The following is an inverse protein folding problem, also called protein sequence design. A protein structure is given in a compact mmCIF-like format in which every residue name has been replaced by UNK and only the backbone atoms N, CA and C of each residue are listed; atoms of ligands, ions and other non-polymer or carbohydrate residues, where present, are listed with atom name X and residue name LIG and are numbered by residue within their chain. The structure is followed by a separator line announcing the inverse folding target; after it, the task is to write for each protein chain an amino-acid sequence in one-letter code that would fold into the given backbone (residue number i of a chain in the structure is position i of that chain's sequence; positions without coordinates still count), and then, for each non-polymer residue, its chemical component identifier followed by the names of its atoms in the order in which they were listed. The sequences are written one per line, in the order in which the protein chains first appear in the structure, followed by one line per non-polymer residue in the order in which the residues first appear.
data_IF_800106285064
#
_entry.id   IF_800106285064
#
_cell.length_a   1.000
_cell.length_b   1.000
_cell.length_c   1.000
_cell.angle_alpha   90.00
_cell.angle_beta   90.00
_cell.angle_gamma   90.00
#
_symmetry.space_group_name_H-M   'P 1'
#
loop_
_entity.id
_entity.type
_entity.pdbx_description
1 polymer ?
#
# COMPACT_ATOMS: atom_id res chain seq x y z
N UNK A 1 12.94 8.47 1.50
CA UNK A 1 12.66 7.87 3.03
C UNK A 1 12.98 6.82 3.11
N UNK A 2 12.99 6.34 2.12
CA UNK A 2 13.47 4.46 2.41
C UNK A 2 15.44 4.41 2.40
N UNK A 3 16.32 5.50 1.25
CA UNK A 3 17.43 5.46 1.10
C UNK A 3 18.50 5.77 3.01
N UNK A 4 19.32 4.97 2.76
CA UNK A 4 20.34 5.20 4.03
C UNK A 4 20.57 6.47 4.47
N UNK A 5 20.89 7.64 3.87
CA UNK A 5 20.39 9.32 4.23
C UNK A 5 19.61 9.75 5.14
N UNK A 6 18.35 8.84 4.08
CA UNK A 6 16.83 9.37 4.95
C UNK A 6 16.63 8.67 6.52
N UNK A 7 17.28 7.51 6.53
CA UNK A 7 17.02 7.17 7.89
C UNK A 7 17.79 8.05 8.79
N UNK A 8 19.46 8.35 8.11
CA UNK A 8 20.36 8.70 9.19
C UNK A 8 19.84 10.51 9.26
N UNK A 9 18.98 10.92 8.37
CA UNK A 9 18.32 11.88 8.98
C UNK A 9 17.53 12.02 9.72
N UNK A 10 16.43 10.52 9.87
CA UNK A 10 15.54 10.69 10.77
C UNK A 10 16.01 10.66 12.41
N UNK A 11 17.22 10.06 12.47
CA UNK A 11 17.90 9.69 13.40
C UNK A 11 18.07 11.26 14.67
N UNK A 12 18.85 11.86 13.68
CA UNK A 12 19.67 13.13 13.95
C UNK A 12 18.86 14.47 13.63
N UNK A 13 17.77 14.57 12.96
CA UNK A 13 17.02 15.36 12.47
C UNK A 13 16.79 16.59 13.68
N UNK A 14 17.53 16.97 14.43
CA UNK A 14 17.38 18.01 15.07
C UNK A 14 18.85 18.54 14.87
N UNK A 15 20.03 17.98 14.57
CA UNK A 15 21.17 18.62 14.15
C UNK A 15 20.99 18.68 12.73
N UNK A 16 20.60 17.83 11.62
CA UNK A 16 20.99 17.72 10.83
C UNK A 16 20.00 18.73 9.91
N UNK A 17 18.81 19.27 10.24
CA UNK A 17 17.94 19.86 9.62
C UNK A 17 18.60 21.59 9.24
N UNK A 18 19.92 21.92 9.90
CA UNK A 18 20.66 22.85 9.76
C UNK A 18 21.70 22.72 8.59
N UNK A 19 21.84 21.58 8.05
CA UNK A 19 22.97 21.23 6.76
C UNK A 19 22.44 20.93 5.76
N UNK A 20 23.35 21.34 4.47
CA UNK A 20 22.65 21.00 2.96
C UNK A 20 22.59 19.30 2.68
N UNK A 21 21.73 18.63 2.09
CA UNK A 21 21.70 17.70 1.71
C UNK A 21 20.18 16.97 1.04
N UNK A 22 19.83 16.03 0.45
CA UNK A 22 18.94 15.73 0.12
C UNK A 22 17.95 15.52 0.69
N UNK A 23 17.91 15.43 2.32
CA UNK A 23 16.03 15.67 3.39
C UNK A 23 15.89 17.33 2.71
N UNK A 24 16.53 18.14 2.64
CA UNK A 24 16.11 19.75 1.85
C UNK A 24 15.19 19.83 0.85
N UNK A 25 15.82 19.05 -0.15
CA UNK A 25 14.00 18.58 -1.34
C UNK A 25 12.98 17.87 -1.34
N UNK A 26 13.28 17.26 0.01
CA UNK A 26 11.62 16.89 0.99
C UNK A 26 10.76 17.96 0.57
N UNK A 27 11.07 19.18 1.37
CA UNK A 27 10.40 19.77 2.03
C UNK A 27 9.77 20.85 0.50
N UNK A 28 10.72 20.90 -0.09
CA UNK A 28 10.60 21.76 -1.64
C UNK A 28 9.15 20.83 -2.36
N UNK A 29 9.27 19.71 -2.64
CA UNK A 29 8.26 18.46 -2.88
C UNK A 29 7.29 18.13 -2.04
N UNK A 30 7.14 18.16 -0.82
CA UNK A 30 5.84 18.12 -0.06
C UNK A 30 5.11 19.92 0.01
N UNK A 31 5.59 20.84 -0.10
CA UNK A 31 5.29 22.26 -0.39
C UNK A 31 4.36 22.40 -1.55
N UNK A 32 5.01 21.61 -2.82
CA UNK A 32 4.28 21.88 -3.99
C UNK A 32 3.63 20.76 -4.34
N UNK A 33 3.23 19.34 -3.17
CA UNK A 33 2.21 18.74 -3.42
C UNK A 33 1.20 19.44 -2.72
N UNK A 34 1.15 20.47 -1.51
CA UNK A 34 0.50 20.98 -0.64
C UNK A 34 -0.24 22.13 -1.67
N UNK A 35 0.66 22.94 -2.27
CA UNK A 35 0.25 23.87 -2.97
C UNK A 35 -0.73 23.51 -4.27
N UNK A 36 -0.54 22.04 -4.97
CA UNK A 36 -1.27 21.94 -6.06
C UNK A 36 -2.59 21.13 -4.78
N UNK A 37 -2.36 20.21 -4.21
CA UNK A 37 -3.90 20.28 -3.34
C UNK A 37 -4.42 21.92 -3.17
N UNK A 38 -3.99 22.08 -2.48
CA UNK A 38 -4.69 23.53 -2.34
C UNK A 38 -5.24 24.55 -3.57
N UNK A 39 -4.33 24.31 -4.27
CA UNK A 39 -5.28 24.79 -5.69
C UNK A 39 -6.58 23.87 -6.17
N UNK A 40 -6.81 22.72 -6.24
CA UNK A 40 -7.90 21.90 -5.80
C UNK A 40 -9.20 22.01 -5.35
N UNK A 41 -8.71 22.15 -3.87
CA UNK A 41 -9.92 22.91 -2.75
C UNK A 41 -10.21 23.89 -3.24
N UNK A 42 -9.24 24.94 -3.47
CA UNK A 42 -9.84 26.40 -3.89
C UNK A 42 -10.98 26.13 -5.16
N UNK A 43 -11.00 25.29 -6.38
CA UNK A 43 -11.59 25.20 -7.52
C UNK A 43 -12.73 24.48 -6.72
N UNK A 44 -13.14 23.67 -6.02
CA UNK A 44 -14.19 23.17 -5.04
C UNK A 44 -14.94 24.05 -4.51
N UNK A 45 -14.39 24.63 -3.68
CA UNK A 45 -14.79 26.28 -2.62
C UNK A 45 -15.82 26.39 -3.87
N UNK A 46 -15.24 27.14 -4.80
CA UNK A 46 -15.68 27.95 -6.07
C UNK A 46 -17.14 27.48 -6.54
N UNK A 47 -17.48 25.96 -6.49
CA UNK A 47 -18.29 25.82 -7.34
C UNK A 47 -19.08 24.50 -6.38
N UNK A 48 -18.58 24.57 -5.09
CA UNK A 48 -19.28 23.89 -4.00
C UNK A 48 -20.96 23.90 -4.35
N UNK A 49 -21.37 22.27 -4.54
CA UNK A 49 -23.27 22.24 -4.13
C UNK A 49 -23.13 21.41 -2.94
N UNK A 50 -23.86 22.35 -1.66
CA UNK A 50 -24.33 21.57 -0.72
C UNK A 50 -25.14 20.55 -0.87
N UNK A 51 -26.02 20.03 -1.75
CA UNK A 51 -27.21 19.33 -1.76
C UNK A 51 -26.15 18.52 -2.66
N UNK A 52 -25.07 18.77 -3.61
CA UNK A 52 -24.88 17.30 -3.97
C UNK A 52 -23.00 17.46 -4.42
N UNK A 53 -22.64 16.87 -3.10
CA UNK A 53 -20.90 16.66 -2.73
C UNK A 53 -20.29 15.84 -4.04
N UNK A 54 -19.24 16.33 -4.52
CA UNK A 54 -18.88 15.49 -6.07
C UNK A 54 -17.47 14.61 -5.62
N UNK A 55 -16.94 15.14 -3.99
CA UNK A 55 -15.71 14.09 -3.60
C UNK A 55 -15.36 14.72 -2.53
N UNK A 56 -14.66 13.98 -2.15
CA UNK A 56 -14.10 14.01 -0.99
C UNK A 56 -13.97 15.62 -0.41
N UNK A 57 -13.30 16.44 -1.03
CA UNK A 57 -12.52 18.04 -0.49
C UNK A 57 -14.35 18.07 -0.50
N UNK A 58 -15.55 17.87 -1.13
CA UNK A 58 -16.68 18.54 -1.33
C UNK A 58 -17.51 18.33 0.35
N UNK A 59 -17.75 16.76 0.59
CA UNK A 59 -18.07 16.42 1.98
C UNK A 59 -17.02 17.22 2.87
N UNK A 60 -16.01 17.36 2.82
CA UNK A 60 -15.41 17.73 4.33
C UNK A 60 -15.67 19.15 3.99
N UNK A 61 -15.71 20.27 3.20
CA UNK A 61 -16.07 21.21 3.43
C UNK A 61 -17.37 21.62 3.65
N UNK A 62 -18.58 20.66 3.44
CA UNK A 62 -19.84 20.91 3.67
C UNK A 62 -19.71 20.58 5.54
N UNK A 63 -19.09 19.49 6.09
CA UNK A 63 -18.68 19.78 7.11
C UNK A 63 -18.05 20.53 7.97
N UNK A 64 -17.33 21.30 7.26
CA UNK A 64 -17.02 22.68 7.72
C UNK A 64 -17.84 23.36 7.85
N UNK A 65 -18.30 23.51 6.69
CA UNK A 65 -19.89 24.52 7.22
C UNK A 65 -20.82 23.99 8.28
N UNK A 66 -21.18 22.76 8.82
CA UNK A 66 -21.68 22.29 9.64
C UNK A 66 -21.14 23.18 10.82
N UNK A 67 -19.45 22.85 10.97
CA UNK A 67 -19.23 23.48 12.35
C UNK A 67 -18.83 24.79 11.98
N UNK A 68 -19.27 25.47 11.50
CA UNK A 68 -19.71 27.12 11.83
C UNK A 68 -20.08 27.46 13.20
N UNK A 69 -19.23 27.71 13.80
CA UNK A 69 -19.51 28.31 15.35
C UNK A 69 -18.76 27.48 16.38
N UNK A 70 -18.30 25.96 16.27
CA UNK A 70 -17.87 25.36 17.17
C UNK A 70 -16.10 25.89 17.14
N UNK A 71 -15.50 26.80 17.94
CA UNK A 71 -14.26 26.92 18.13
C UNK A 71 -13.42 26.01 18.37
N UNK A 72 -13.61 24.73 18.50
CA UNK A 72 -13.25 23.65 19.16
C UNK A 72 -12.74 22.70 17.96
N UNK A 73 -13.28 23.28 16.82
CA UNK A 73 -13.56 22.22 15.62
C UNK A 73 -12.11 22.04 15.12
N UNK A 74 -12.37 21.05 14.22
CA UNK A 74 -10.81 20.36 14.06
C UNK A 74 -11.37 19.86 12.08
N UNK A 75 -12.42 20.68 12.27
CA UNK A 75 -12.61 20.41 10.55
C UNK A 75 -12.53 22.33 10.00
N UNK A 76 -11.02 22.24 9.76
CA UNK A 76 -10.61 23.97 9.36
C UNK A 76 -9.83 23.33 7.68
N UNK A 77 -9.71 24.24 6.79
CA UNK A 77 -9.23 24.58 5.27
C UNK A 77 -7.47 23.73 5.47
N UNK A 78 -6.27 23.82 6.39
CA UNK A 78 -5.02 23.24 6.74
C UNK A 78 -5.42 21.86 6.60
N UNK A 79 -6.40 20.98 7.55
CA UNK A 79 -6.77 19.71 7.90
C UNK A 79 -6.93 18.84 6.80
N UNK A 80 -7.83 19.93 5.64
CA UNK A 80 -8.66 18.96 4.65
C UNK A 80 -7.65 19.32 3.81
N UNK A 81 -7.23 20.10 3.87
CA UNK A 81 -5.20 19.81 2.94
C UNK A 81 -4.67 18.44 3.12
N UNK A 82 -4.45 18.73 4.42
CA UNK A 82 -3.03 18.05 4.80
C UNK A 82 -3.87 16.21 4.94
N UNK A 83 -4.90 16.34 5.21
CA UNK A 83 -5.46 15.01 5.07
C UNK A 83 -6.20 14.46 3.48
N UNK A 84 -6.39 15.55 2.65
CA UNK A 84 -6.44 15.40 1.21
C UNK A 84 -5.18 14.95 0.48
N UNK A 85 -3.65 15.48 0.98
CA UNK A 85 -2.49 15.77 0.98
C UNK A 85 -2.02 13.54 0.92
N UNK A 86 -2.39 13.13 2.30
CA UNK A 86 -2.09 12.05 2.99
C UNK A 86 -2.74 11.25 2.37
N UNK A 87 -4.30 11.26 1.78
CA UNK A 87 -5.24 10.16 1.18
C UNK A 87 -4.23 10.24 -0.28
N UNK A 88 -3.42 11.52 -1.03
CA UNK A 88 -3.35 11.07 -2.38
C UNK A 88 -2.06 10.17 -2.66
N UNK A 89 -1.12 10.66 -1.23
CA UNK A 89 0.62 9.97 -1.25
C UNK A 89 0.16 8.42 -1.11
N UNK A 90 -0.64 7.98 -0.15
CA UNK A 90 -0.34 7.02 0.40
C UNK A 90 -1.58 6.17 -0.24
N UNK A 91 -2.52 6.30 -1.30
CA UNK A 91 -3.23 5.93 -1.70
C UNK A 91 -2.55 5.55 -3.21
N UNK A 92 -1.67 6.12 -3.72
CA UNK A 92 -1.23 5.99 -4.95
C UNK A 92 0.38 5.03 -4.91
N UNK A 93 1.17 5.75 -3.81
CA UNK A 93 2.49 5.00 -3.94
C UNK A 93 2.43 3.48 -3.37
N UNK A 94 1.57 3.11 -2.61
CA UNK A 94 1.81 1.49 -1.46
C UNK A 94 0.71 0.51 -3.16
N UNK A 95 0.18 1.07 -3.25
CA UNK A 95 -0.84 0.46 -4.30
C UNK A 95 0.52 0.48 -5.74
N UNK A 96 0.84 1.47 -6.51
CA UNK A 96 1.68 1.03 -7.52
C UNK A 96 2.57 0.78 -7.06
N UNK A 97 3.26 0.25 -6.03
CA UNK A 97 4.67 -0.07 -5.52
C UNK A 97 4.38 -1.85 -5.52
N UNK A 98 3.16 -2.06 -5.05
CA UNK A 98 2.85 -3.36 -5.00
C UNK A 98 2.74 -4.03 -6.21
N UNK A 99 1.92 -3.22 -7.23
CA UNK A 99 1.86 -3.58 -8.14
C UNK A 99 3.17 -4.03 -9.32
N UNK A 100 4.11 -3.15 -8.96
CA UNK A 100 5.25 -3.37 -9.81
C UNK A 100 5.68 -4.71 -8.95
N UNK A 101 6.00 -4.96 -7.81
CA UNK A 101 6.49 -6.42 -7.11
C UNK A 101 5.62 -6.99 -7.81
N UNK A 102 4.22 -7.36 -7.92
CA UNK A 102 3.58 -8.63 -8.54
C UNK A 102 3.54 -8.54 -9.76
N UNK A 103 3.96 -7.59 -10.85
CA UNK A 103 4.30 -7.85 -12.29
C UNK A 103 6.10 -8.82 -12.43
N UNK A 104 6.48 -8.53 -11.62
CA UNK A 104 8.32 -8.94 -10.93
C UNK A 104 7.85 -10.37 -10.77
N UNK A 105 6.96 -10.64 -9.82
CA UNK A 105 7.30 -11.78 -9.54
C UNK A 105 6.58 -12.83 -10.62
N UNK A 106 5.30 -12.30 -11.24
CA UNK A 106 4.38 -12.69 -12.02
C UNK A 106 5.57 -13.20 -13.01
N UNK A 107 6.37 -12.39 -13.69
CA UNK A 107 7.44 -12.87 -14.91
C UNK A 107 8.51 -13.98 -14.11
N UNK A 108 9.10 -13.78 -13.09
CA UNK A 108 10.06 -14.46 -12.37
C UNK A 108 9.44 -15.89 -12.01
N UNK A 109 8.38 -16.22 -12.38
CA UNK A 109 7.04 -17.58 -11.67
C UNK A 109 6.08 -17.84 -13.05
N UNK A 110 6.47 -18.10 -13.96
CA UNK A 110 5.53 -17.86 -15.13
C UNK A 110 4.32 -19.02 -15.03
N UNK A 111 4.77 -20.03 -14.22
CA UNK A 111 3.40 -21.14 -13.93
C UNK A 111 2.93 -20.31 -12.99
N UNK A 112 2.92 -19.60 -11.84
CA UNK A 112 1.54 -19.11 -11.41
C UNK A 112 1.13 -17.72 -12.24
N UNK A 113 1.89 -17.29 -12.98
CA UNK A 113 1.10 -16.17 -14.31
C UNK A 113 -0.30 -17.14 -15.47
N UNK A 114 0.71 -18.11 -15.97
CA UNK A 114 -0.28 -19.31 -16.60
C UNK A 114 -1.32 -19.72 -15.43
N UNK A 115 -1.47 -20.35 -14.54
CA UNK A 115 -2.42 -20.51 -13.85
C UNK A 115 -3.63 -19.44 -13.10
N UNK A 116 -3.06 -18.43 -12.85
CA UNK A 116 -4.16 -17.35 -13.32
C UNK A 116 -4.60 -16.79 -14.26
N UNK A 117 -4.00 -16.92 -15.20
CA UNK A 117 -4.91 -16.79 -16.68
C UNK A 117 -5.86 -18.09 -16.74
N UNK A 118 -5.60 -19.07 -16.16
CA UNK A 118 -6.53 -20.33 -16.42
C UNK A 118 -7.64 -19.85 -15.98
N UNK A 119 -7.58 -19.64 -14.59
CA UNK A 119 -8.49 -19.03 -13.55
C UNK A 119 -9.43 -17.98 -13.83
N UNK A 120 -8.45 -17.06 -14.51
CA UNK A 120 -9.32 -15.87 -15.06
C UNK A 120 -10.29 -16.03 -16.34
N UNK A 121 -9.53 -17.25 -17.20
CA UNK A 121 -10.60 -17.40 -18.48
C UNK A 121 -11.81 -17.99 -17.92
N UNK A 122 -11.70 -19.14 -17.28
CA UNK A 122 -12.59 -19.89 -15.94
C UNK A 122 -13.72 -18.67 -15.78
N UNK A 123 -13.56 -18.10 -14.76
CA UNK A 123 -14.61 -17.03 -14.56
C UNK A 123 -15.08 -16.28 -14.85
N UNK A 124 -13.90 -15.74 -15.47
CA UNK A 124 -14.63 -14.44 -16.28
C UNK A 124 -14.38 -14.69 -17.40
N UNK A 125 -14.15 -15.24 -18.24
CA UNK A 125 -13.76 -15.61 -19.82
C UNK A 125 -13.11 -13.70 -20.41
N UNK A 126 -12.92 -13.74 -21.90
CA UNK A 126 -12.82 -12.31 -22.36
C UNK A 126 -13.78 -11.77 -22.92
N UNK A 127 -15.26 -11.95 -22.73
CA UNK A 127 -16.54 -10.63 -23.13
C UNK A 127 -16.63 -9.57 -22.11
N UNK A 128 -16.25 -9.73 -20.94
CA UNK A 128 -16.71 -8.64 -19.75
C UNK A 128 -15.37 -8.33 -18.88
N UNK A 129 -15.94 -7.09 -18.33
CA UNK A 129 -14.72 -6.58 -17.56
C UNK A 129 -14.37 -7.44 -16.07
N UNK A 130 -13.48 -7.79 -15.45
CA UNK A 130 -13.15 -7.76 -13.99
C UNK A 130 -14.43 -7.54 -13.45
N UNK A 131 -15.22 -8.17 -11.92
CA UNK A 131 -15.49 -6.97 -11.47
C UNK A 131 -15.25 -7.53 -9.78
N UNK A 132 -15.26 -6.92 -8.60
CA UNK A 132 -15.15 -7.21 -7.51
C UNK A 132 -15.50 -8.46 -6.35
N UNK A 133 -17.08 -8.69 -7.64
CA UNK A 133 -18.16 -10.06 -6.80
C UNK A 133 -16.60 -11.68 -7.23
N UNK A 134 -16.18 -11.05 -8.52
CA UNK A 134 -15.67 -12.46 -9.09
C UNK A 134 -14.87 -12.97 -8.19
N UNK A 135 -14.05 -12.19 -7.40
CA UNK A 135 -12.97 -12.01 -6.38
C UNK A 135 -13.13 -13.90 -5.49
N UNK A 136 -14.25 -13.95 -5.04
CA UNK A 136 -14.94 -14.90 -4.25
C UNK A 136 -15.04 -16.29 -4.98
N UNK A 137 -14.93 -16.29 -6.59
CA UNK A 137 -14.78 -17.16 -7.04
C UNK A 137 -13.20 -17.85 -7.65
N UNK A 138 -12.33 -16.73 -7.36
CA UNK A 138 -11.06 -17.04 -7.60
C UNK A 138 -10.07 -17.31 -6.80
N UNK A 139 -10.04 -18.47 -6.13
CA UNK A 139 -9.17 -18.48 -4.69
C UNK A 139 -7.73 -18.46 -5.23
N UNK A 140 -7.25 -18.58 -6.40
CA UNK A 140 -5.85 -19.09 -7.13
C UNK A 140 -5.28 -17.65 -6.81
N UNK A 141 -6.39 -16.63 -8.06
CA UNK A 141 -5.34 -15.40 -7.92
C UNK A 141 -6.26 -14.39 -6.37
N UNK A 142 -6.71 -14.69 -5.77
CA UNK A 142 -6.24 -14.15 -4.28
C UNK A 142 -5.21 -14.61 -3.40
N UNK A 143 -5.39 -15.73 -3.29
CA UNK A 143 -3.99 -15.81 -3.08
C UNK A 143 -2.58 -15.85 -3.36
N UNK A 144 -2.52 -15.42 -5.15
CA UNK A 144 -1.33 -14.72 -5.74
C UNK A 144 -1.26 -13.34 -5.35
N UNK A 145 -2.23 -12.79 -5.32
CA UNK A 145 -2.16 -11.49 -4.37
C UNK A 145 -2.07 -11.35 -3.00
N UNK A 146 -2.17 -12.02 -2.37
CA UNK A 146 -1.91 -11.77 -1.05
C UNK A 146 -0.46 -12.26 -0.78
N UNK A 147 0.05 -13.21 -1.85
CA UNK A 147 1.49 -13.77 -1.78
C UNK A 147 2.37 -12.60 -1.99
N UNK A 148 2.20 -11.65 -2.60
CA UNK A 148 2.48 -10.58 -3.80
C UNK A 148 3.02 -9.65 -2.33
N UNK A 149 1.85 -9.14 -1.39
CA UNK A 149 1.67 -8.14 -0.34
C UNK A 149 2.68 -8.56 0.40
N UNK A 150 2.58 -10.23 0.64
CA UNK A 150 3.31 -10.79 1.76
C UNK A 150 4.92 -10.79 1.56
N UNK A 151 5.10 -10.95 0.30
CA UNK A 151 6.90 -11.15 -0.19
C UNK A 151 7.34 -9.89 -0.10
N UNK A 152 6.38 -8.90 -1.18
CA UNK A 152 6.78 -7.68 -1.23
C UNK A 152 7.30 -6.71 0.24
N UNK A 153 6.24 -7.07 1.14
CA UNK A 153 6.81 -6.92 2.11
C UNK A 153 7.03 -4.74 2.20
N UNK A 154 5.89 -4.47 1.86
CA UNK A 154 6.12 -2.94 1.20
C UNK A 154 6.38 -2.02 2.63
N UNK A 155 5.92 -2.50 3.63
CA UNK A 155 6.18 -1.15 5.05
C UNK A 155 6.73 -2.34 6.07
N UNK A 156 7.88 -2.41 6.28
CA UNK A 156 8.78 -3.49 7.04
C UNK A 156 8.52 -3.28 8.49
N UNK A 157 8.78 -2.21 8.96
CA UNK A 157 8.88 -1.80 10.02
C UNK A 157 7.48 -0.97 10.82
N UNK A 158 6.61 -1.45 9.72
CA UNK A 158 5.42 -0.55 10.06
C UNK A 158 5.58 1.03 9.89
N UNK A 159 4.00 1.51 10.04
CA UNK A 159 4.20 3.18 10.41
C UNK A 159 4.37 3.74 11.99
N UNK A 160 5.07 4.71 12.44
CA UNK A 160 5.66 4.51 13.99
C UNK A 160 4.56 5.03 14.55
N UNK A 161 4.02 4.23 16.05
CA UNK A 161 2.84 4.31 17.29
C UNK A 161 3.60 5.27 17.87
N UNK A 162 2.88 5.88 19.13
CA UNK A 162 3.50 6.25 20.20
C UNK A 162 2.76 6.04 21.62
N UNK A 163 2.44 5.56 22.82
CA UNK A 163 1.77 5.32 23.49
C UNK A 163 1.65 6.81 24.24
N UNK A 164 -0.02 6.27 24.30
CA UNK A 164 -0.82 8.04 24.75
C UNK A 164 -0.35 8.45 26.57
N UNK A 165 -0.13 7.28 27.06
CA UNK A 165 -0.10 7.34 28.61
C UNK A 165 0.66 5.99 28.85
N UNK A 166 1.39 6.39 30.56
CA UNK A 166 2.17 5.14 30.50
C UNK A 166 1.43 3.71 30.55
N UNK A 167 2.37 2.80 30.09
CA UNK A 167 1.66 1.23 29.83
C UNK A 167 2.31 0.27 30.18
N UNK A 168 1.92 -0.18 31.40
CA UNK A 168 2.39 -1.82 31.71
C UNK A 168 2.13 -2.71 30.16
N UNK A 169 3.58 -3.22 29.99
CA UNK A 169 3.55 -4.28 28.68
C UNK A 169 4.12 -5.56 29.50
N UNK A 170 3.72 -6.99 29.11
CA UNK A 170 4.64 -8.13 29.64
C UNK A 170 5.88 -7.72 30.60
N UNK A 171 5.12 -6.77 31.94
CA UNK A 171 6.11 -6.71 33.30
C UNK A 171 6.75 -5.33 32.63
N UNK A 172 6.96 -4.70 31.86
CA UNK A 172 7.99 -3.61 31.45
C UNK A 172 7.05 -2.70 31.86
N UNK A 173 7.04 -1.36 32.06
CA UNK A 173 6.39 0.45 31.74
C UNK A 173 7.57 1.02 31.09
N UNK A 174 5.93 1.11 30.50
CA UNK A 174 6.81 2.42 28.51
C UNK A 174 6.38 3.52 29.02
N UNK A 175 7.20 4.67 29.02
CA UNK A 175 6.37 5.76 28.99
C UNK A 175 5.82 6.35 28.41
N UNK A 176 4.61 7.26 28.63
CA UNK A 176 3.87 8.40 27.73
C UNK A 176 4.60 8.72 26.73
N UNK A 177 4.41 8.59 25.36
CA UNK A 177 4.80 9.33 24.67
C UNK A 177 5.90 8.45 23.49
N UNK A 178 6.56 7.08 24.40
CA UNK A 178 7.67 6.17 23.44
C UNK A 178 7.08 5.77 22.19
N UNK A 179 8.06 6.05 21.30
CA UNK A 179 7.71 5.42 20.15
C UNK A 179 7.70 4.09 20.34
N UNK A 180 6.78 2.95 19.32
CA UNK A 180 6.59 1.96 18.92
C UNK A 180 6.31 1.79 17.68
N UNK A 181 7.31 0.70 17.10
CA UNK A 181 7.66 0.44 15.90
C UNK A 181 7.15 -1.31 15.70
N UNK A 182 5.86 -1.68 15.59
CA UNK A 182 5.40 -3.33 15.84
C UNK A 182 6.06 -3.94 14.49
N UNK A 183 7.25 -4.04 13.89
CA UNK A 183 7.54 -4.98 12.64
C UNK A 183 6.72 -5.83 11.91
N UNK A 184 5.99 -5.52 10.60
CA UNK A 184 5.31 -6.47 9.89
C UNK A 184 5.78 -7.68 9.52
N UNK A 185 7.26 -7.18 9.18
CA UNK A 185 8.32 -8.50 8.45
C UNK A 185 8.48 -8.98 9.22
N UNK A 186 8.38 -9.13 10.68
CA UNK A 186 8.68 -10.50 11.37
C UNK A 186 7.51 -11.54 11.14
N UNK A 187 6.10 -10.68 11.41
CA UNK A 187 4.75 -11.86 11.06
C UNK A 187 4.33 -12.07 9.69
N UNK A 188 5.12 -11.35 8.92
CA UNK A 188 5.02 -11.89 7.40
C UNK A 188 5.85 -12.48 6.82
N UNK A 189 7.04 -13.08 7.45
CA UNK A 189 7.93 -14.22 7.25
C UNK A 189 7.56 -15.16 8.53
N UNK A 190 7.10 -15.44 9.21
CA UNK A 190 7.09 -16.03 10.55
C UNK A 190 7.39 -17.45 9.61
N UNK A 191 8.53 -18.56 10.27
CA UNK A 191 8.74 -19.73 9.60
C UNK A 191 7.56 -20.51 10.28
N UNK A 192 6.99 -20.01 11.19
CA UNK A 192 5.22 -21.09 11.86
C UNK A 192 4.05 -20.55 11.14
N UNK A 193 4.09 -19.29 10.62
CA UNK A 193 2.58 -19.07 10.07
C UNK A 193 3.26 -19.31 8.63
N UNK A 194 4.12 -19.28 7.69
CA UNK A 194 4.25 -19.64 6.51
C UNK A 194 5.14 -21.10 5.72
N UNK A 195 4.97 -21.11 5.15
CA UNK A 195 5.71 -22.26 4.31
C UNK A 195 6.80 -21.73 3.46
N UNK A 196 7.93 -22.02 3.33
CA UNK A 196 9.01 -21.29 2.95
C UNK A 196 8.93 -19.83 2.96
N UNK A 197 8.85 -19.33 4.27
CA UNK A 197 8.76 -17.86 4.14
C UNK A 197 9.24 -16.97 3.29
N UNK A 198 10.52 -17.25 2.79
CA UNK A 198 11.14 -16.43 2.01
C UNK A 198 11.08 -16.52 0.71
N UNK A 199 10.58 -17.50 0.11
CA UNK A 199 10.00 -17.89 -1.03
C UNK A 199 8.46 -18.00 -1.61
N UNK A 200 8.45 -17.13 -2.49
CA UNK A 200 7.06 -16.65 -3.52
C UNK A 200 6.11 -17.98 -3.83
N UNK A 201 5.18 -17.92 -2.74
CA UNK A 201 4.24 -19.75 -3.06
C UNK A 201 2.56 -19.09 -2.57
N UNK A 202 2.32 -18.89 -3.35
CA UNK A 202 0.96 -18.80 -3.23
C UNK A 202 -0.05 -20.10 -2.45
N UNK A 203 0.26 -21.12 -2.32
CA UNK A 203 -0.29 -22.12 -1.41
C UNK A 203 0.22 -22.09 -0.10
N UNK A 204 0.66 -20.69 0.50
CA UNK A 204 0.73 -20.14 1.56
C UNK A 204 -0.91 -19.41 1.96
N UNK A 205 -1.64 -19.54 1.02
CA UNK A 205 -3.16 -18.86 1.38
C UNK A 205 -4.03 -19.77 0.84
N UNK A 206 -3.85 -20.91 0.31
CA UNK A 206 -4.75 -22.13 0.17
C UNK A 206 -5.06 -23.50 1.17
N UNK A 207 -5.83 -23.78 1.24
CA UNK A 207 -6.37 -24.70 1.61
C UNK A 207 -5.99 -26.16 0.57
N UNK A 208 -5.98 -27.63 1.85
CA UNK A 208 -5.46 -28.64 0.59
C UNK A 208 -6.54 -28.77 -0.45
N UNK A 209 -7.36 -28.12 -0.76
CA UNK A 209 -8.77 -28.31 -1.75
C UNK A 209 -8.22 -27.23 -2.84
N UNK A 210 -7.71 -26.43 -2.55
CA UNK A 210 -7.11 -25.29 -3.39
C UNK A 210 -8.44 -24.31 -3.00
N UNK A 211 -9.02 -23.90 -1.93
CA UNK A 211 -9.92 -22.92 -1.61
C UNK A 211 -9.17 -21.81 -0.74
N UNK A 212 -8.92 -20.60 -0.99
CA UNK A 212 -8.54 -19.56 -0.33
C UNK A 212 -8.82 -19.73 1.25
N UNK A 213 -7.75 -19.88 1.88
CA UNK A 213 -7.82 -19.19 2.99
C UNK A 213 -6.77 -18.27 3.95
N UNK A 214 -7.14 -17.41 4.20
CA UNK A 214 -6.70 -16.69 5.50
C UNK A 214 -5.50 -16.80 6.20
N UNK A 215 -4.66 -16.51 6.42
CA UNK A 215 -3.31 -16.68 7.24
C UNK A 215 -3.66 -15.84 8.16
N UNK A 216 -3.86 -15.89 9.52
CA UNK A 216 -3.88 -14.84 10.88
C UNK A 216 -2.42 -13.84 10.99
N UNK A 217 -1.30 -14.74 9.97
CA UNK A 217 0.30 -13.45 9.97
C UNK A 217 0.13 -12.20 9.43
N UNK A 218 -1.31 -12.68 8.19
CA UNK A 218 -0.83 -11.93 6.69
C UNK A 218 -1.91 -10.45 7.81
N UNK A 219 -1.00 -9.19 8.02
CA UNK A 219 -1.31 -8.01 8.05
C UNK A 219 -0.32 -6.90 7.35
N UNK A 220 -0.27 -6.97 6.35
CA UNK A 220 0.64 -5.63 5.69
C UNK A 220 0.05 -4.84 5.97
N UNK A 221 -1.35 -4.71 6.17
CA UNK A 221 -2.28 -3.34 6.17
C UNK A 221 -1.73 -3.03 8.01
N UNK A 222 -1.21 -3.28 8.61
CA UNK A 222 -1.02 -3.04 10.14
C UNK A 222 -2.75 -3.85 11.08
N UNK A 223 -2.81 -3.33 11.74
CA UNK A 223 -3.56 -4.11 12.69
C UNK A 223 -4.14 -3.29 13.96
N UNK A 224 -5.41 -3.27 14.32
CA UNK A 224 -5.94 -1.88 15.60
C UNK A 224 -6.42 -1.17 15.13
N UNK A 225 -6.31 0.07 16.42
CA UNK A 225 -6.66 1.31 15.78
C UNK A 225 -6.79 2.20 14.70
N UNK A 226 -5.02 2.17 14.05
CA UNK A 226 -3.99 2.67 13.44
C UNK A 226 -4.11 1.53 11.96
N UNK A 227 -5.10 0.84 11.25
CA UNK A 227 -5.33 -0.34 10.51
C UNK A 227 -5.11 0.53 9.06
N UNK A 228 -5.03 0.40 8.28
CA UNK A 228 -4.93 1.34 7.28
C UNK A 228 -5.96 1.23 6.72
N UNK A 229 -6.48 3.02 6.88
CA UNK A 229 -7.31 3.26 6.38
C UNK A 229 -8.37 2.79 4.78
N UNK A 230 -7.51 2.82 3.88
CA UNK A 230 -7.25 2.54 2.82
C UNK A 230 -7.24 1.41 2.24
N UNK A 231 -7.66 -0.10 3.22
CA UNK A 231 -7.45 -1.37 3.08
C UNK A 231 -8.11 -1.78 1.83
N UNK A 232 -9.59 -1.55 2.24
CA UNK A 232 -10.98 -2.23 1.51
C UNK A 232 -10.56 -1.83 -0.03
N UNK A 233 -9.99 -0.40 0.03
CA UNK A 233 -9.60 0.39 -1.37
C UNK A 233 -8.73 -0.36 -2.50
N UNK A 234 -7.39 -0.32 -1.50
CA UNK A 234 -6.18 -1.11 -2.03
C UNK A 234 -6.70 -2.75 -2.47
N UNK A 235 -7.37 -3.63 -1.79
CA UNK A 235 -7.37 -4.87 -2.21
C UNK A 235 -8.47 -4.80 -2.83
N UNK A 236 -9.41 -4.23 -3.44
CA UNK A 236 -9.94 -4.06 -4.22
C UNK A 236 -9.26 -3.41 -5.96
N UNK A 237 -8.46 -2.78 -5.90
CA UNK A 237 -7.47 -2.03 -7.03
C UNK A 237 -6.27 -2.92 -7.25
N UNK A 238 -5.89 -3.82 -6.20
CA UNK A 238 -5.17 -5.21 -6.48
C UNK A 238 -5.58 -5.71 -7.34
N UNK A 239 -6.96 -6.39 -6.91
CA UNK A 239 -7.66 -7.50 -7.70
C UNK A 239 -8.17 -7.33 -8.78
N UNK A 240 -8.47 -5.47 -9.33
CA UNK A 240 -9.28 -5.47 -10.67
C UNK A 240 -7.81 -4.86 -11.10
N UNK A 241 -6.81 -4.40 -10.80
CA UNK A 241 -5.70 -4.23 -11.69
C UNK A 241 -4.93 -5.58 -12.49
N UNK A 242 -4.68 -6.38 -11.52
CA UNK A 242 -3.77 -7.86 -11.59
C UNK A 242 -5.07 -8.59 -12.70
N UNK A 243 -6.03 -8.37 -12.53
CA UNK A 243 -7.07 -9.30 -13.62
C UNK A 243 -7.41 -8.74 -14.42
N UNK A 244 -7.61 -7.41 -14.05
CA UNK A 244 -7.78 -6.49 -16.16
C UNK A 244 -6.82 -6.74 -16.84
N UNK A 245 -5.72 -6.81 -16.47
CA UNK A 245 -4.19 -6.79 -16.63
C UNK A 245 -4.13 -8.14 -17.32
N UNK A 246 -3.81 -8.86 -16.41
CA UNK A 246 -3.61 -10.38 -16.99
C UNK A 246 -4.89 -10.71 -17.44
N UNK A 247 -6.04 -10.55 -17.90
CA UNK A 247 -7.26 -10.94 -18.57
C UNK A 247 -6.73 -10.71 -20.04
N UNK A 248 -6.34 -9.48 -20.31
CA UNK A 248 -5.63 -9.10 -21.56
C UNK A 248 -4.50 -9.52 -22.34
N UNK A 249 -3.36 -9.49 -21.02
CA UNK A 249 -1.99 -9.58 -21.82
C UNK A 249 -1.16 -10.64 -21.04
N UNK A 250 -0.37 -11.37 -21.81
CA UNK A 250 0.67 -11.75 -21.13
C UNK A 250 1.73 -10.71 -20.90
N UNK A 251 2.14 -10.77 -19.36
CA UNK A 251 4.07 -10.41 -19.01
C UNK A 251 4.80 -11.41 -19.52
N UNK A 252 5.88 -10.45 -20.35
CA UNK A 252 6.86 -10.69 -21.18
C UNK A 252 8.15 -10.31 -20.17
N UNK A 253 9.22 -10.61 -19.54
CA UNK A 253 10.33 -10.44 -19.31
C UNK A 253 11.10 -10.35 -20.50
N UNK A 254 12.45 -9.30 -20.21
CA UNK A 254 13.49 -9.18 -21.22
C UNK A 254 14.62 -9.91 -21.14
N UNK A 255 14.40 -10.90 -19.72
CA UNK A 255 15.74 -11.84 -19.72
C UNK A 255 14.76 -13.30 -19.13
N UNK A 256 16.00 -14.11 -19.19
CA UNK A 256 15.59 -15.27 -19.05
C UNK A 256 14.64 -15.13 -17.20
N UNK A 257 13.49 -15.61 -16.85
CA UNK A 257 12.94 -15.65 -15.64
C UNK A 257 13.42 -15.99 -14.66
N UNK A 258 14.71 -17.31 -14.92
CA UNK A 258 15.36 -17.18 -13.54
C UNK A 258 16.19 -16.04 -13.18
N UNK A 259 16.36 -15.27 -14.12
CA UNK A 259 17.45 -14.63 -13.86
C UNK A 259 17.04 -13.03 -13.37
N UNK A 260 15.60 -13.41 -13.46
CA UNK A 260 15.17 -11.90 -12.94
C UNK A 260 15.47 -11.41 -11.30
N UNK A 261 16.22 -10.64 -10.29
CA UNK A 261 16.63 -10.67 -9.21
C UNK A 261 15.18 -9.88 -8.44
N UNK A 262 14.65 -10.25 -7.85
CA UNK A 262 13.85 -9.41 -6.82
C UNK A 262 13.98 -8.40 -5.86
N UNK A 263 15.88 -8.20 -5.32
CA UNK A 263 16.31 -7.66 -4.30
C UNK A 263 15.75 -6.40 -4.54
N UNK A 264 15.50 -5.75 -3.26
CA UNK A 264 14.61 -4.49 -3.17
C UNK A 264 15.94 -3.47 -3.30
N UNK A 265 15.43 -2.47 -4.07
CA UNK A 265 16.85 -1.37 -4.59
C UNK A 265 16.72 -0.75 -3.14
N UNK A 266 16.37 -0.44 -1.98
CA UNK A 266 16.36 0.00 -1.19
C UNK A 266 15.15 -0.63 -0.28
N UNK A 267 15.90 -0.26 1.11
CA UNK A 267 14.52 -0.96 2.14
C UNK A 267 14.96 -0.27 3.56
N UNK A 268 13.62 0.43 4.28
CA UNK A 268 13.83 1.60 4.98
C UNK A 268 12.41 1.54 5.23
N UNK A 269 11.72 3.00 5.36
CA UNK A 269 10.31 3.27 5.58
C UNK A 269 9.49 2.15 4.52
N UNK A 270 10.41 2.32 2.90
CA UNK A 270 9.48 1.32 2.64
C UNK A 270 10.44 0.39 1.59
N UNK A 271 9.77 -0.73 1.04
CA UNK A 271 10.90 -1.59 0.50
C UNK A 271 10.90 -1.95 -0.87
N UNK A 272 11.37 -0.87 -1.40
CA UNK A 272 11.14 -0.45 -3.21
C UNK A 272 11.37 -1.61 -3.87
N UNK A 273 10.79 -1.88 -5.09
CA UNK A 273 11.10 -2.86 -6.21
C UNK A 273 12.71 -2.53 -7.09
N UNK A 274 12.59 -2.77 -7.12
CA UNK A 274 13.63 -3.18 -8.41
C UNK A 274 13.78 -2.07 -9.61
N UNK A 275 14.33 -1.81 -10.41
CA UNK A 275 14.23 -1.34 -11.58
C UNK A 275 14.26 -2.54 -12.27
N UNK A 276 13.31 -2.74 -13.32
CA UNK A 276 13.15 -3.91 -14.57
C UNK A 276 11.91 -3.32 -15.80
N UNK A 277 12.31 -3.86 -16.80
CA UNK A 277 11.75 -3.09 -17.85
C UNK A 277 10.48 -4.80 -18.17
N UNK A 278 9.32 -4.77 -18.87
CA UNK A 278 8.86 -6.00 -19.42
C UNK A 278 8.06 -5.64 -21.10
N UNK A 279 7.25 -6.52 -22.13
CA UNK A 279 6.97 -6.51 -22.88
C UNK A 279 5.73 -6.70 -22.35
N UNK A 280 4.18 -6.26 -22.46
CA UNK A 280 2.79 -6.62 -22.46
C UNK A 280 2.29 -7.33 -23.89
N UNK A 281 2.23 -8.54 -23.88
CA UNK A 281 1.98 -9.14 -25.43
C UNK A 281 0.23 -9.47 -24.83
N UNK A 282 -0.02 -8.63 -26.15
CA UNK A 282 -1.94 -9.48 -26.19
C UNK A 282 -1.97 -10.60 -25.84
N UNK A 283 -3.20 -10.81 -25.28
CA UNK A 283 -3.50 -12.32 -25.18
C UNK A 283 -5.11 -12.66 -26.22
#
# INVERSE_FOLDING_TARGET
MSTAWSQFYDMYASILKYFPGPHTKIYDILEDMRAYIAKRVKKNKETLDLNAPRDFIDCFLIQMEKEKGNPSSEFNTKNLELTTLNLFFAGTETVSSTLRYGFLFLMKHPEVQAKMHQEIDQVIGQNRAPNIEDRSQMPYVDAVIHEVQRVSDLIPMNVAHSVMRDTEFRGYIIPKGTEIYPLLHTVLFDPMKFKSPFAFNPENFLDENGRFKKNDAFMPFSSGKRVCLGETLARMELFLFFTTTLQRFRLKPLVDPKDIDTTPQESGFATIPPFYKLCIVPR
#
